data_IF_908508206005
#
_entry.id   IF_908508206005
#
_cell.length_a   1.000
_cell.length_b   1.000
_cell.length_c   1.000
_cell.angle_alpha   90.00
_cell.angle_beta   90.00
_cell.angle_gamma   90.00
#
_symmetry.space_group_name_H-M   'P 1'
#
loop_
_entity.id
_entity.type
_entity.pdbx_description
1 polymer ?
#
# COMPACT_ATOMS: atom_id res chain seq x y z
N UNK A 1 -27.38 4.86 20.59
CA UNK A 1 -26.69 5.23 22.03
C UNK A 1 -25.32 5.94 22.37
N UNK A 2 -24.90 6.97 22.97
CA UNK A 2 -23.22 6.81 23.40
C UNK A 2 -23.15 5.74 24.12
N UNK A 3 -22.21 5.08 23.61
CA UNK A 3 -21.65 4.21 24.39
C UNK A 3 -20.65 4.99 25.39
N UNK A 4 -20.59 5.32 26.29
CA UNK A 4 -20.29 6.10 27.75
C UNK A 4 -18.87 5.77 28.16
N UNK A 5 -18.00 5.40 27.11
CA UNK A 5 -16.69 5.19 26.30
C UNK A 5 -16.01 6.31 25.99
N UNK A 6 -14.73 7.01 26.43
CA UNK A 6 -14.07 7.88 26.14
C UNK A 6 -13.33 7.35 24.09
N UNK A 7 -13.32 8.54 24.19
CA UNK A 7 -12.06 8.04 22.88
C UNK A 7 -10.98 6.95 22.87
N UNK A 8 -10.38 7.10 24.20
CA UNK A 8 -9.44 6.56 24.35
C UNK A 8 -9.69 5.31 24.50
N UNK A 9 -10.59 4.51 25.36
CA UNK A 9 -11.09 3.66 25.65
C UNK A 9 -11.40 2.39 24.55
N UNK A 10 -12.03 3.36 23.56
CA UNK A 10 -12.88 2.86 22.36
C UNK A 10 -11.64 2.73 21.35
N UNK A 11 -10.65 3.41 21.28
CA UNK A 11 -9.16 3.07 20.75
C UNK A 11 -8.48 1.49 20.82
N UNK A 12 -8.05 1.73 22.21
CA UNK A 12 -7.64 0.55 23.20
C UNK A 12 -8.64 -0.79 22.83
N UNK A 13 -10.22 -0.34 22.52
CA UNK A 13 -10.58 -1.59 22.50
C UNK A 13 -10.95 -2.55 21.00
N UNK A 14 -10.46 -1.81 20.27
CA UNK A 14 -10.50 -1.49 19.16
C UNK A 14 -8.71 -2.36 18.61
N UNK A 15 -7.98 -1.47 18.83
CA UNK A 15 -6.53 -2.20 19.19
C UNK A 15 -6.27 -3.79 19.77
N UNK A 16 -7.08 -3.88 20.87
CA UNK A 16 -7.22 -5.03 21.68
C UNK A 16 -7.69 -6.21 20.48
N UNK A 17 -9.10 -6.14 20.01
CA UNK A 17 -9.90 -6.63 19.23
C UNK A 17 -8.67 -7.32 17.98
N UNK A 18 -8.02 -5.70 17.34
CA UNK A 18 -6.79 -7.00 16.07
C UNK A 18 -6.15 -7.50 17.01
N UNK A 19 -5.74 -7.10 17.89
CA UNK A 19 -3.97 -7.86 18.43
C UNK A 19 -4.73 -9.01 18.64
N UNK A 20 -5.69 -9.50 19.60
CA UNK A 20 -6.37 -10.89 19.91
C UNK A 20 -6.43 -11.64 18.45
N UNK A 21 -7.28 -10.78 17.37
CA UNK A 21 -7.23 -11.62 16.00
C UNK A 21 -5.69 -12.41 15.65
N UNK A 22 -4.59 -11.07 15.81
CA UNK A 22 -3.15 -11.32 15.05
C UNK A 22 -2.55 -12.30 15.75
N UNK A 23 -3.09 -12.58 17.59
CA UNK A 23 -2.46 -13.78 18.15
C UNK A 23 -2.94 -14.78 17.91
N UNK A 24 -4.12 -15.21 17.24
CA UNK A 24 -5.02 -16.35 16.74
C UNK A 24 -6.42 -16.46 18.10
N UNK A 25 -6.20 -15.65 18.83
CA UNK A 25 -7.16 -15.72 20.07
C UNK A 25 -8.76 -15.04 19.64
N UNK A 26 -9.87 -15.29 20.04
CA UNK A 26 -10.86 -14.90 20.23
C UNK A 26 -10.84 -13.62 20.05
N UNK A 27 -11.24 -12.80 20.14
CA UNK A 27 -11.45 -11.61 20.40
C UNK A 27 -13.11 -11.15 21.01
N UNK A 28 -13.77 -10.32 21.78
CA UNK A 28 -14.92 -10.10 21.90
C UNK A 28 -16.15 -10.56 20.40
N UNK A 29 -15.65 -10.55 19.25
CA UNK A 29 -16.41 -10.42 18.30
C UNK A 29 -14.91 -10.28 17.04
N UNK A 30 -15.81 -10.97 15.65
CA UNK A 30 -14.63 -10.94 14.66
C UNK A 30 -14.42 -9.30 14.59
N UNK A 31 -13.32 -8.54 14.06
CA UNK A 31 -12.86 -7.35 14.07
C UNK A 31 -13.12 -6.87 12.06
N UNK A 32 -13.42 -5.80 11.96
CA UNK A 32 -13.73 -5.21 10.82
C UNK A 32 -12.92 -4.09 10.21
N UNK A 33 -12.51 -4.11 8.94
CA UNK A 33 -11.74 -3.29 8.73
C UNK A 33 -12.23 -2.59 7.07
N UNK A 34 -12.17 -1.60 7.36
CA UNK A 34 -12.87 -0.52 6.50
C UNK A 34 -11.65 0.42 5.32
N UNK A 35 -11.83 -0.31 4.32
CA UNK A 35 -10.96 -0.02 3.07
C UNK A 35 -11.13 1.24 2.29
N UNK A 36 -11.14 2.36 2.66
CA UNK A 36 -12.52 3.76 2.06
C UNK A 36 -11.98 4.06 1.02
N UNK A 37 -10.63 4.01 0.17
CA UNK A 37 -10.07 4.14 -1.10
C UNK A 37 -10.88 4.92 -1.45
N UNK A 38 -11.93 5.35 -2.69
CA UNK A 38 -12.29 6.15 -3.51
C UNK A 38 -13.79 6.69 -2.46
N UNK A 39 -14.13 5.43 -1.75
CA UNK A 39 -15.99 5.55 -1.47
C UNK A 39 -16.59 6.40 -0.86
N UNK A 40 -15.29 7.73 -0.15
CA UNK A 40 -16.09 8.62 0.35
C UNK A 40 -16.60 9.77 -0.27
N UNK A 41 -16.15 9.55 -1.58
CA UNK A 41 -17.11 10.40 -2.79
C UNK A 41 -17.85 10.37 -3.08
N UNK A 42 -18.39 8.92 -2.98
CA UNK A 42 -19.71 8.13 -3.17
C UNK A 42 -20.48 8.40 -1.73
N UNK A 43 -20.28 8.32 -0.67
CA UNK A 43 -20.75 8.35 0.76
C UNK A 43 -21.40 9.72 0.81
N UNK A 44 -20.52 10.68 0.85
CA UNK A 44 -21.32 11.96 0.76
C UNK A 44 -21.92 12.97 -0.27
N UNK A 45 -21.69 12.25 -1.37
CA UNK A 45 -23.03 12.22 -2.71
C UNK A 45 -21.83 13.90 -3.42
N UNK A 46 -21.23 14.38 -3.00
CA UNK A 46 -20.30 15.98 -3.31
C UNK A 46 -19.40 16.11 -4.02
N UNK A 47 -18.71 14.98 -3.88
CA UNK A 47 -17.22 14.84 -4.06
C UNK A 47 -17.02 13.89 -5.42
N UNK A 48 -15.70 14.26 -6.40
CA UNK A 48 -15.25 13.53 -7.47
C UNK A 48 -14.51 12.86 -6.87
N UNK A 49 -13.52 11.67 -7.89
CA UNK A 49 -12.23 11.76 -7.65
C UNK A 49 -11.08 11.77 -7.49
N UNK A 50 -11.51 13.38 -8.25
CA UNK A 50 -10.48 14.27 -8.53
C UNK A 50 -10.16 15.31 -6.98
N UNK A 51 -10.89 15.16 -6.20
CA UNK A 51 -11.13 15.73 -4.67
C UNK A 51 -10.07 15.18 -4.43
N UNK A 52 -9.74 14.10 -4.16
CA UNK A 52 -8.91 13.19 -3.79
C UNK A 52 -7.33 13.38 -3.71
N UNK A 53 -6.62 14.56 -4.97
CA UNK A 53 -5.40 15.05 -5.53
C UNK A 53 -5.46 16.71 -5.67
N UNK A 54 -7.00 17.07 -5.45
CA UNK A 54 -6.96 18.95 -5.76
C UNK A 54 -7.83 19.44 -4.36
N UNK A 55 -8.37 18.92 -3.39
CA UNK A 55 -8.88 19.33 -2.56
C UNK A 55 -9.30 18.60 -1.22
N UNK A 56 -8.04 18.48 -0.41
CA UNK A 56 -7.47 17.36 0.35
C UNK A 56 -8.09 17.64 2.00
N UNK A 57 -8.44 18.93 1.88
CA UNK A 57 -9.71 19.32 2.87
C UNK A 57 -11.03 18.89 3.00
N UNK A 58 -11.53 18.68 1.71
CA UNK A 58 -12.92 18.70 1.58
C UNK A 58 -12.70 16.94 1.24
N UNK A 59 -11.90 16.35 1.33
CA UNK A 59 -11.35 15.01 0.86
C UNK A 59 -11.37 14.38 2.49
N UNK A 60 -10.15 14.45 2.98
CA UNK A 60 -10.31 14.39 4.58
C UNK A 60 -11.74 14.56 5.40
N UNK A 61 -12.69 15.34 5.30
CA UNK A 61 -13.39 15.51 5.86
C UNK A 61 -14.85 14.43 5.39
N UNK A 62 -14.70 13.87 4.03
CA UNK A 62 -15.20 13.40 3.50
C UNK A 62 -15.09 12.00 3.93
N UNK A 63 -13.85 11.41 4.01
CA UNK A 63 -13.16 10.45 4.78
C UNK A 63 -13.67 10.16 6.22
N UNK A 64 -13.45 11.55 6.97
CA UNK A 64 -14.03 11.49 8.68
C UNK A 64 -14.98 10.86 8.66
N UNK A 65 -16.39 11.72 8.27
CA UNK A 65 -17.28 11.35 8.41
C UNK A 65 -17.88 9.92 7.45
N UNK A 66 -17.42 9.26 6.64
CA UNK A 66 -17.00 7.95 6.20
C UNK A 66 -17.05 6.96 7.59
N UNK A 67 -16.00 7.21 8.08
CA UNK A 67 -15.23 6.59 9.37
C UNK A 67 -15.99 6.19 10.55
N UNK A 68 -16.46 7.55 10.52
CA UNK A 68 -17.32 7.73 11.62
C UNK A 68 -18.64 7.36 12.29
N UNK A 69 -19.35 7.04 11.08
CA UNK A 69 -20.54 6.89 10.57
C UNK A 69 -20.77 5.77 10.73
N UNK A 70 -20.30 4.45 9.96
CA UNK A 70 -19.66 3.27 9.95
C UNK A 70 -18.99 2.50 10.86
N UNK A 71 -18.56 3.34 11.94
CA UNK A 71 -17.40 2.86 12.83
C UNK A 71 -17.13 1.42 12.85
N UNK A 72 -15.79 1.13 12.36
CA UNK A 72 -14.78 -0.02 11.65
C UNK A 72 -14.19 -0.27 12.78
N UNK A 73 -13.56 -1.35 13.20
CA UNK A 73 -12.73 -1.27 13.95
C UNK A 73 -11.28 -0.61 13.80
N UNK A 74 -10.82 -0.58 12.08
CA UNK A 74 -9.68 -0.14 11.68
C UNK A 74 -10.62 0.53 10.39
N UNK A 75 -9.35 1.29 10.10
CA UNK A 75 -9.51 2.08 8.84
C UNK A 75 -7.93 2.02 8.23
N UNK A 76 -8.53 2.23 6.23
CA UNK A 76 -7.46 2.62 5.71
C UNK A 76 -8.02 3.71 4.84
N UNK A 77 -7.23 5.17 4.76
CA UNK A 77 -7.39 5.78 4.02
C UNK A 77 -7.05 5.89 2.75
N UNK A 78 -6.21 5.26 2.51
CA UNK A 78 -5.39 5.50 1.05
C UNK A 78 -6.07 5.74 -0.01
N UNK A 79 -6.07 6.96 -0.55
CA UNK A 79 -6.64 7.43 -1.86
C UNK A 79 -6.06 8.83 -2.07
N UNK A 80 -5.73 9.10 -3.68
CA UNK A 80 -4.96 10.15 -3.82
C UNK A 80 -3.66 10.79 -3.58
N UNK A 81 -3.38 11.78 -3.60
CA UNK A 81 -1.90 12.49 -3.45
C UNK A 81 -2.19 13.95 -3.48
N UNK A 82 -0.91 14.51 -2.89
CA UNK A 82 -0.80 15.59 -4.02
C UNK A 82 -0.55 16.40 -5.67
N UNK A 83 -1.81 16.35 -5.88
CA UNK A 83 -2.28 16.67 -7.25
C UNK A 83 -1.12 17.94 -7.75
N UNK A 84 -0.61 18.93 -6.87
CA UNK A 84 -0.03 19.80 -7.39
C UNK A 84 1.79 19.51 -7.01
N UNK A 85 2.34 18.55 -6.35
CA UNK A 85 3.76 18.13 -6.28
C UNK A 85 3.22 16.98 -7.76
N UNK A 86 2.54 16.61 -8.18
CA UNK A 86 2.56 15.70 -9.63
C UNK A 86 2.29 16.67 -10.63
N UNK A 87 1.76 18.02 -10.81
CA UNK A 87 1.78 18.65 -12.00
C UNK A 87 2.74 19.27 -11.86
N UNK A 88 3.80 19.74 -10.77
CA UNK A 88 4.99 20.37 -11.02
C UNK A 88 6.38 19.46 -11.50
N UNK A 89 6.08 18.43 -11.33
CA UNK A 89 7.01 16.98 -12.00
C UNK A 89 6.55 16.46 -13.27
N UNK A 90 5.50 16.10 -13.81
CA UNK A 90 4.63 16.20 -14.76
C UNK A 90 5.20 14.56 -14.61
N UNK A 91 4.07 13.51 -14.59
CA UNK A 91 4.96 12.41 -14.41
C UNK A 91 4.39 11.56 -15.92
N UNK A 92 5.40 10.81 -16.94
CA UNK A 92 5.25 10.27 -18.26
C UNK A 92 4.48 9.07 -17.27
N UNK A 93 4.57 8.45 -16.61
CA UNK A 93 3.85 6.89 -16.86
C UNK A 93 2.88 6.83 -15.62
N UNK A 94 2.00 7.77 -15.15
CA UNK A 94 1.50 7.99 -14.33
C UNK A 94 0.27 9.25 -14.85
N UNK A 95 -0.98 8.73 -14.63
CA UNK A 95 -2.71 9.71 -14.96
C UNK A 95 -3.16 9.65 -13.90
N UNK A 96 -4.18 11.07 -13.50
CA UNK A 96 -4.86 11.28 -12.20
C UNK A 96 -6.10 11.49 -12.59
N UNK A 97 -7.01 11.84 -12.02
CA UNK A 97 -8.28 12.04 -11.86
C UNK A 97 -8.23 13.95 -11.83
N UNK A 98 -8.68 14.49 -12.97
CA UNK A 98 -8.65 16.10 -12.98
C UNK A 98 -7.12 16.17 -13.83
N UNK A 99 -6.25 15.51 -14.02
CA UNK A 99 -5.33 15.77 -15.03
C UNK A 99 -5.09 14.99 -16.20
N UNK A 100 -5.68 15.26 -16.74
CA UNK A 100 -5.35 14.09 -17.99
C UNK A 100 -6.67 12.41 -18.36
N UNK A 101 -7.25 12.65 -16.86
CA UNK A 101 -8.22 11.43 -16.85
C UNK A 101 -9.39 12.88 -16.59
N UNK A 102 -10.53 11.73 -16.33
CA UNK A 102 -12.04 12.00 -15.99
C UNK A 102 -12.11 12.72 -14.84
N UNK A 103 -13.19 13.03 -13.49
CA UNK A 103 -12.40 13.16 -12.44
C UNK A 103 -13.38 12.60 -11.59
N UNK A 104 -14.21 11.35 -12.43
CA UNK A 104 -14.64 10.28 -11.41
C UNK A 104 -13.78 9.40 -12.09
N UNK A 105 -12.77 9.34 -12.77
CA UNK A 105 -11.67 8.11 -12.94
C UNK A 105 -10.78 7.64 -12.16
N UNK A 106 -10.83 6.22 -12.35
CA UNK A 106 -8.90 6.09 -11.21
C UNK A 106 -8.05 6.42 -12.00
N UNK A 107 -6.98 6.65 -11.09
CA UNK A 107 -5.91 6.58 -11.70
C UNK A 107 -5.40 5.57 -12.20
N UNK A 108 -4.43 6.05 -12.89
CA UNK A 108 -3.65 5.05 -14.27
C UNK A 108 -1.99 5.04 -14.21
N UNK A 109 -1.57 3.98 -14.41
CA UNK A 109 -0.22 3.94 -14.07
C UNK A 109 0.06 3.48 -16.26
N UNK A 110 0.88 4.12 -16.40
CA UNK A 110 1.84 3.58 -18.21
C UNK A 110 2.83 2.41 -17.53
N UNK A 111 2.54 1.33 -18.81
CA UNK A 111 3.68 0.76 -18.86
C UNK A 111 5.06 1.43 -18.99
N UNK A 112 6.35 1.29 -18.64
CA UNK A 112 7.75 1.90 -19.35
C UNK A 112 8.52 0.90 -18.34
N UNK A 113 9.88 0.91 -18.93
CA UNK A 113 11.06 0.69 -18.52
C UNK A 113 12.03 1.39 -18.71
N UNK A 114 11.76 2.23 -17.04
CA UNK A 114 12.77 3.35 -16.98
C UNK A 114 14.19 2.86 -16.64
N UNK A 115 14.55 1.37 -16.28
CA UNK A 115 16.01 0.67 -16.18
C UNK A 115 15.51 -0.44 -17.74
N UNK A 116 16.92 0.19 -18.89
CA UNK A 116 16.98 -1.12 -19.57
C UNK A 116 17.55 -2.08 -19.19
N UNK A 117 17.21 -2.93 -20.23
CA UNK A 117 18.12 -4.30 -19.75
C UNK A 117 19.59 -4.53 -19.98
N UNK A 118 20.19 -3.33 -20.85
CA UNK A 118 21.57 -3.53 -20.62
C UNK A 118 21.92 -2.50 -19.87
N UNK A 119 21.08 -2.11 -19.17
CA UNK A 119 22.07 -0.74 -18.17
C UNK A 119 21.72 -1.78 -16.23
N UNK A 120 21.51 -2.79 -16.08
CA UNK A 120 21.59 -3.48 -14.92
C UNK A 120 22.78 -3.09 -13.98
N UNK A 121 23.96 -3.30 -14.77
CA UNK A 121 25.56 -3.23 -14.63
C UNK A 121 25.60 -1.77 -13.98
N UNK A 122 25.06 -0.46 -14.53
CA UNK A 122 25.02 0.72 -14.50
C UNK A 122 24.42 1.14 -12.44
N UNK A 123 23.04 0.65 -13.08
CA UNK A 123 22.37 0.62 -11.47
C UNK A 123 22.27 -0.24 -10.69
N UNK A 124 23.62 -1.20 -10.40
CA UNK A 124 24.03 -2.11 -9.32
C UNK A 124 25.16 -1.37 -8.96
N UNK A 125 25.77 -0.91 -9.82
CA UNK A 125 26.99 -0.18 -9.54
C UNK A 125 26.89 1.17 -8.56
N UNK A 126 26.44 1.84 -9.49
CA UNK A 126 25.44 3.75 -8.55
C UNK A 126 23.93 3.91 -8.63
N UNK A 127 23.72 2.97 -8.10
CA UNK A 127 22.05 3.41 -8.00
C UNK A 127 21.35 4.84 -7.90
N UNK A 128 22.64 5.37 -6.91
CA UNK A 128 22.45 6.93 -6.60
C UNK A 128 22.27 7.89 -7.88
N UNK A 129 23.73 7.54 -8.89
CA UNK A 129 23.90 8.30 -10.16
C UNK A 129 23.19 7.95 -11.06
N UNK A 130 22.72 6.33 -10.74
CA UNK A 130 20.66 5.84 -12.04
C UNK A 130 19.85 6.75 -11.67
N UNK A 131 19.58 6.90 -10.56
CA UNK A 131 18.38 7.44 -10.23
C UNK A 131 18.50 8.93 -10.46
N UNK A 132 19.79 9.84 -10.19
CA UNK A 132 19.61 11.16 -10.74
C UNK A 132 19.54 11.52 -11.98
N UNK A 133 20.45 10.43 -12.96
CA UNK A 133 20.60 11.17 -14.19
C UNK A 133 19.76 10.76 -15.42
N UNK A 134 19.37 9.11 -14.71
CA UNK A 134 18.97 8.41 -16.07
C UNK A 134 17.04 7.85 -15.84
N UNK A 135 16.97 7.78 -14.24
CA UNK A 135 15.66 7.15 -13.60
C UNK A 135 14.60 8.55 -13.47
N UNK A 136 15.15 9.62 -13.07
CA UNK A 136 14.38 10.64 -12.67
C UNK A 136 13.97 11.22 -14.33
N UNK A 137 14.75 11.71 -15.26
CA UNK A 137 14.22 11.98 -16.61
C UNK A 137 13.99 11.47 -17.18
N UNK A 138 13.71 9.90 -16.83
CA UNK A 138 12.68 8.75 -17.55
C UNK A 138 11.84 9.18 -17.66
N UNK A 139 11.00 9.25 -16.02
CA UNK A 139 9.80 9.27 -15.21
C UNK A 139 8.97 10.87 -15.37
N UNK A 140 9.80 11.42 -15.22
CA UNK A 140 9.49 12.87 -14.88
C UNK A 140 9.71 14.23 -15.78
N UNK A 141 9.24 15.09 -16.47
CA UNK A 141 8.75 15.42 -17.68
C UNK A 141 9.95 16.88 -17.33
N UNK A 142 9.77 17.62 -15.94
CA UNK A 142 10.03 18.63 -15.34
C UNK A 142 12.10 18.39 -15.13
N UNK A 143 12.59 17.22 -14.76
CA UNK A 143 13.35 16.91 -14.41
C UNK A 143 14.71 15.88 -15.35
N UNK A 144 13.75 16.31 -16.38
CA UNK A 144 14.56 15.97 -18.10
C UNK A 144 16.00 15.99 -18.03
N UNK A 145 16.38 17.51 -17.57
CA UNK A 145 17.92 18.20 -17.68
C UNK A 145 18.80 17.40 -16.79
N UNK A 146 18.05 16.98 -15.77
CA UNK A 146 19.24 16.28 -14.84
C UNK A 146 19.99 15.28 -15.76
N UNK A 147 19.84 14.70 -16.94
CA UNK A 147 20.30 13.76 -17.71
C UNK A 147 21.87 14.65 -18.09
N UNK A 148 21.90 15.95 -17.87
CA UNK A 148 22.92 16.47 -18.24
C UNK A 148 23.87 17.27 -17.13
N UNK A 149 23.43 16.51 -15.94
CA UNK A 149 24.18 16.53 -14.69
C UNK A 149 25.35 15.86 -14.80
N UNK A 150 26.63 16.37 -14.54
CA UNK A 150 28.27 15.03 -14.31
C UNK A 150 27.68 13.92 -13.29
N UNK A 151 28.41 12.79 -13.17
CA UNK A 151 28.27 11.79 -12.47
C UNK A 151 28.90 12.33 -10.89
N UNK A 152 28.19 12.34 -9.71
CA UNK A 152 28.22 12.91 -8.90
C UNK A 152 29.67 12.24 -8.21
N UNK A 153 30.07 11.31 -8.29
CA UNK A 153 31.76 10.88 -7.68
C UNK A 153 32.84 11.79 -8.67
N UNK A 154 32.15 12.71 -9.53
CA UNK A 154 33.00 13.07 -10.50
C UNK A 154 33.49 14.72 -9.91
N UNK A 155 32.90 15.29 -8.92
CA UNK A 155 32.53 16.21 -8.18
C UNK A 155 33.15 16.44 -6.60
N UNK A 156 33.89 14.81 -6.51
CA UNK A 156 35.09 14.86 -5.40
C UNK A 156 35.92 15.74 -5.29
N UNK A 157 36.52 16.28 -3.91
CA UNK A 157 37.23 17.24 -3.52
C UNK A 157 36.91 18.99 -3.89
N UNK A 158 36.94 19.55 -3.10
CA UNK A 158 36.93 21.02 -3.20
C UNK A 158 37.24 21.97 -4.15
N UNK A 159 38.25 22.12 -5.20
CA UNK A 159 38.71 22.16 -5.96
C UNK A 159 37.83 22.06 -7.50
N UNK A 160 37.41 20.46 -7.62
CA UNK A 160 36.68 20.18 -8.35
C UNK A 160 35.28 20.17 -8.68
N UNK A 161 34.94 20.32 -7.30
CA UNK A 161 33.50 20.96 -7.67
C UNK A 161 33.10 22.27 -8.33
N UNK A 162 34.08 23.17 -7.56
CA UNK A 162 33.70 24.72 -7.79
C UNK A 162 34.30 24.39 -9.64
N UNK A 163 35.16 23.96 -10.04
CA UNK A 163 35.52 23.60 -11.84
C UNK A 163 34.60 22.83 -12.53
N UNK A 164 33.59 21.96 -12.02
CA UNK A 164 32.69 21.08 -12.55
C UNK A 164 31.33 21.62 -11.98
N UNK A 165 30.74 22.85 -11.38
CA UNK A 165 29.60 23.08 -10.99
C UNK A 165 28.90 24.14 -12.11
N UNK A 166 29.89 24.48 -13.25
CA UNK A 166 29.00 25.00 -14.47
C UNK A 166 27.90 24.26 -15.18
N UNK A 167 27.26 23.02 -14.95
CA UNK A 167 26.09 22.30 -15.70
C UNK A 167 24.97 22.76 -15.22
N UNK A 168 25.60 22.86 -13.58
CA UNK A 168 24.18 23.24 -12.79
C UNK A 168 23.70 24.51 -12.52
N UNK A 169 24.50 25.55 -13.59
CA UNK A 169 24.38 26.64 -13.95
C UNK A 169 22.82 27.07 -14.77
N UNK A 170 22.82 26.47 -15.80
CA UNK A 170 22.19 25.57 -16.77
C UNK A 170 20.78 26.31 -16.58
N UNK A 171 20.35 27.16 -17.61
CA UNK A 171 18.73 27.72 -17.15
C UNK A 171 17.96 26.66 -17.26
N UNK A 172 17.62 25.56 -18.16
CA UNK A 172 16.86 24.29 -17.94
C UNK A 172 17.29 23.84 -16.47
N UNK A 173 18.63 23.35 -15.95
CA UNK A 173 18.77 22.49 -14.67
C UNK A 173 18.52 23.28 -13.51
N UNK A 174 18.08 24.83 -13.66
CA UNK A 174 17.62 25.69 -12.36
C UNK A 174 16.31 25.60 -12.72
N UNK A 175 16.06 25.19 -13.29
CA UNK A 175 14.01 25.32 -13.50
C UNK A 175 13.89 23.67 -13.05
N UNK A 176 14.40 22.97 -13.39
CA UNK A 176 14.22 21.67 -12.72
C UNK A 176 14.27 21.11 -11.06
N UNK A 177 15.29 22.00 -10.71
CA UNK A 177 15.64 21.70 -9.49
C UNK A 177 14.20 23.05 -8.67
N UNK A 178 14.18 23.81 -9.51
CA UNK A 178 12.97 24.79 -8.87
C UNK A 178 11.79 23.94 -9.10
N UNK A 179 11.60 23.31 -9.99
CA UNK A 179 10.26 22.29 -10.22
C UNK A 179 10.42 21.45 -8.89
N UNK A 180 11.19 20.81 -8.53
CA UNK A 180 11.18 19.69 -7.60
C UNK A 180 11.52 20.35 -5.75
N UNK A 181 11.72 21.90 -6.33
CA UNK A 181 11.35 22.37 -4.42
C UNK A 181 10.10 22.63 -4.26
N UNK A 182 9.42 23.39 -5.35
CA UNK A 182 7.79 23.26 -5.61
C UNK A 182 7.18 22.56 -5.52
N UNK A 183 7.72 21.09 -5.99
CA UNK A 183 6.50 19.79 -5.44
C UNK A 183 7.22 19.58 -4.09
N UNK A 184 7.94 19.54 -3.48
CA UNK A 184 8.46 19.42 -2.15
C UNK A 184 7.79 19.94 -1.22
N UNK A 185 7.87 21.31 -1.35
CA UNK A 185 6.50 22.17 -0.29
C UNK A 185 5.14 22.13 -0.70
N UNK A 186 5.00 21.46 -1.65
CA UNK A 186 3.48 20.97 -2.09
C UNK A 186 3.16 19.38 -1.36
N UNK A 187 4.08 18.90 -1.24
CA UNK A 187 4.48 17.22 -1.04
C UNK A 187 4.05 17.48 1.07
N UNK A 188 4.80 18.38 1.31
CA UNK A 188 4.84 18.96 2.38
C UNK A 188 3.56 19.34 3.42
N UNK A 189 2.91 20.40 2.91
CA UNK A 189 1.32 20.29 3.01
C UNK A 189 0.80 19.03 3.32
N UNK A 190 1.20 18.55 2.10
CA UNK A 190 -0.16 17.40 2.03
C UNK A 190 0.10 16.20 3.16
N UNK A 191 1.57 15.74 3.42
CA UNK A 191 1.83 15.25 4.43
C UNK A 191 1.54 15.79 5.91
N UNK A 192 1.23 17.04 5.96
CA UNK A 192 1.03 17.71 7.50
C UNK A 192 -0.25 17.48 7.52
N UNK A 193 -1.47 18.04 6.36
CA UNK A 193 -2.54 17.39 6.36
C UNK A 193 -3.18 15.99 6.71
N UNK A 194 -2.42 14.88 6.45
CA UNK A 194 -2.65 13.61 6.48
C UNK A 194 -2.03 13.57 7.84
N UNK A 195 -1.10 13.74 8.64
CA UNK A 195 -0.48 13.71 9.82
C UNK A 195 -1.94 14.27 11.11
N UNK A 196 -2.18 15.52 10.44
CA UNK A 196 -3.61 15.63 11.33
C UNK A 196 -4.51 15.20 11.29
N UNK A 197 -5.13 14.47 9.71
CA UNK A 197 -6.35 13.86 10.12
C UNK A 197 -6.12 12.74 10.69
N UNK A 198 -4.63 11.71 10.41
CA UNK A 198 -4.61 10.89 11.58
C UNK A 198 -4.84 10.42 13.19
N UNK A 199 -4.13 12.35 13.54
CA UNK A 199 -4.10 12.24 14.80
C UNK A 199 -5.95 13.16 15.38
N UNK A 200 -6.38 13.24 14.45
CA UNK A 200 -7.85 13.47 14.50
C UNK A 200 -8.49 12.38 14.67
N UNK A 201 -8.48 11.23 13.39
CA UNK A 201 -9.33 10.17 13.91
C UNK A 201 -9.13 8.99 15.10
N UNK A 202 -7.08 9.45 15.47
CA UNK A 202 -7.27 8.76 16.75
C UNK A 202 -8.12 9.19 17.83
N UNK A 203 -7.93 10.63 18.05
CA UNK A 203 -8.50 11.26 19.53
C UNK A 203 -10.35 10.89 19.21
N UNK A 204 -10.60 10.48 17.63
CA UNK A 204 -11.93 10.20 17.52
C UNK A 204 -12.03 8.45 17.83
N UNK A 205 -11.09 7.80 18.17
CA UNK A 205 -11.36 6.28 18.85
C UNK A 205 -10.84 5.56 17.64
N UNK A 206 -10.18 6.00 16.30
CA UNK A 206 -10.55 5.30 15.19
C UNK A 206 -8.91 5.00 14.93
N UNK A 207 -8.11 3.69 14.99
CA UNK A 207 -7.23 3.40 14.64
C UNK A 207 -6.64 2.92 13.26
N UNK A 208 -5.79 3.02 12.58
CA UNK A 208 -5.35 3.22 11.16
C UNK A 208 -5.19 1.89 10.73
N UNK A 209 -4.90 0.86 9.83
CA UNK A 209 -4.48 -0.09 9.76
C UNK A 209 -3.35 -0.56 9.60
N UNK A 210 -2.71 0.56 9.14
CA UNK A 210 -1.19 -0.17 8.87
C UNK A 210 -0.60 1.39 9.55
N UNK A 211 0.94 1.55 9.80
CA UNK A 211 1.07 2.93 10.52
C UNK A 211 2.75 3.41 9.56
N UNK A 212 2.88 2.40 8.65
CA UNK A 212 4.24 2.60 7.23
C UNK A 212 3.77 1.63 6.47
N UNK A 213 4.63 1.70 5.44
CA UNK A 213 4.69 0.92 4.49
C UNK A 213 6.24 0.41 3.93
N UNK A 214 6.29 -1.15 3.60
CA UNK A 214 7.57 -1.83 2.84
C UNK A 214 7.13 -1.99 1.35
N UNK A 215 7.43 -2.41 0.50
CA UNK A 215 7.72 -2.60 -0.79
C UNK A 215 8.06 -4.00 -1.13
N UNK A 216 7.66 -5.01 -1.73
CA UNK A 216 8.38 -6.39 -2.16
C UNK A 216 9.34 -6.20 -3.14
N UNK A 217 10.67 -6.70 -2.83
CA UNK A 217 12.19 -6.14 -3.89
C UNK A 217 11.45 -6.37 -5.76
N UNK A 218 10.93 -7.83 -5.85
CA UNK A 218 10.72 -7.85 -7.23
C UNK A 218 9.36 -6.85 -8.00
N UNK A 219 8.42 -6.76 -7.07
CA UNK A 219 7.35 -5.93 -7.77
C UNK A 219 7.77 -4.46 -7.69
N UNK A 220 9.18 -3.97 -6.83
CA UNK A 220 9.77 -2.94 -7.40
C UNK A 220 10.58 -2.96 -8.51
N UNK A 221 10.67 -3.71 -8.72
CA UNK A 221 11.56 -3.71 -10.08
C UNK A 221 10.63 -3.82 -10.94
N UNK A 222 9.52 -4.49 -10.97
CA UNK A 222 8.43 -4.68 -11.82
C UNK A 222 8.08 -3.61 -12.31
N UNK A 223 7.28 -2.92 -11.08
CA UNK A 223 6.22 -1.56 -11.17
C UNK A 223 6.85 -0.47 -11.97
N UNK A 224 8.03 0.12 -11.05
CA UNK A 224 9.29 1.13 -11.34
C UNK A 224 10.31 1.27 -12.58
N UNK A 225 11.37 0.09 -12.57
CA UNK A 225 12.42 0.18 -12.86
C UNK A 225 12.26 -0.51 -14.22
N UNK A 226 11.67 -1.91 -14.38
CA UNK A 226 12.06 -3.05 -15.65
C UNK A 226 10.57 -2.71 -16.61
N UNK A 227 9.32 -2.26 -15.53
CA UNK A 227 7.94 -2.59 -15.87
C UNK A 227 8.04 -4.14 -16.26
N UNK A 228 6.57 -4.65 -16.47
CA UNK A 228 5.90 -5.87 -16.09
C UNK A 228 6.46 -6.88 -17.24
N UNK A 229 6.53 -6.01 -18.03
CA UNK A 229 7.38 -7.60 -19.23
C UNK A 229 8.79 -7.05 -19.50
N UNK A 230 8.97 -6.22 -19.33
CA UNK A 230 10.95 -6.33 -18.79
C UNK A 230 11.51 -7.20 -17.91
N UNK A 231 10.83 -7.18 -16.90
CA UNK A 231 11.41 -8.37 -15.78
C UNK A 231 10.80 -9.88 -15.96
N UNK A 232 9.89 -9.97 -16.38
CA UNK A 232 9.48 -10.87 -16.90
C UNK A 232 10.17 -11.68 -17.94
N UNK A 233 10.68 -11.30 -18.99
CA UNK A 233 11.72 -11.29 -20.05
C UNK A 233 13.42 -11.51 -18.91
N UNK A 234 13.65 -10.67 -18.33
CA UNK A 234 14.54 -11.09 -17.30
C UNK A 234 14.70 -12.48 -16.43
N UNK A 235 13.88 -12.59 -15.65
CA UNK A 235 13.95 -13.80 -15.15
C UNK A 235 14.47 -15.09 -16.08
N UNK A 236 14.02 -15.17 -17.67
CA UNK A 236 15.19 -15.92 -18.43
C UNK A 236 16.28 -15.41 -18.82
N UNK A 237 16.21 -14.27 -19.18
CA UNK A 237 17.55 -13.02 -20.18
C UNK A 237 18.76 -12.99 -19.42
N UNK A 238 18.51 -12.20 -17.64
CA UNK A 238 18.97 -11.33 -16.85
C UNK A 238 18.81 -12.41 -15.71
N UNK A 239 18.59 -13.82 -15.41
CA UNK A 239 18.33 -13.91 -14.00
C UNK A 239 19.14 -13.50 -12.78
N UNK A 240 20.90 -13.81 -13.16
CA UNK A 240 21.11 -13.15 -12.07
C UNK A 240 21.43 -11.80 -11.44
N UNK A 241 21.14 -10.76 -12.40
CA UNK A 241 21.09 -9.39 -12.63
C UNK A 241 19.91 -8.96 -11.92
N UNK A 242 18.80 -9.87 -12.17
CA UNK A 242 17.36 -9.56 -11.37
C UNK A 242 17.54 -9.66 -10.16
N UNK A 243 18.00 -11.25 -10.14
CA UNK A 243 18.77 -11.28 -8.12
C UNK A 243 19.28 -10.27 -7.81
N UNK A 244 20.61 -9.89 -8.36
CA UNK A 244 21.37 -9.24 -7.78
C UNK A 244 20.23 -7.54 -7.60
N UNK A 245 19.22 -7.15 -8.13
CA UNK A 245 19.45 -6.12 -8.14
C UNK A 245 17.74 -6.10 -7.21
N UNK A 246 16.68 -7.26 -6.96
CA UNK A 246 16.44 -7.61 -5.87
C UNK A 246 17.15 -7.76 -4.32
N UNK A 247 18.29 -7.77 -4.23
CA UNK A 247 18.85 -7.96 -3.21
C UNK A 247 19.01 -6.88 -2.68
N UNK A 248 19.27 -5.65 -3.26
CA UNK A 248 20.10 -4.62 -3.22
C UNK A 248 18.71 -3.73 -2.67
N UNK A 249 17.80 -4.06 -3.45
CA UNK A 249 16.37 -3.24 -3.12
C UNK A 249 15.79 -3.86 -1.69
N UNK A 250 16.10 -5.20 -1.17
CA UNK A 250 15.44 -5.57 0.06
C UNK A 250 16.49 -4.67 1.03
N UNK A 251 17.60 -4.26 1.22
CA UNK A 251 17.91 -3.82 1.84
C UNK A 251 16.94 -2.12 2.38
N UNK A 252 17.04 -1.65 1.57
CA UNK A 252 16.30 -0.11 1.21
C UNK A 252 14.69 -0.75 1.92
N UNK A 253 14.02 -1.32 1.31
CA UNK A 253 12.59 -2.09 1.58
C UNK A 253 12.45 -2.68 3.55
N UNK A 254 13.96 -3.30 3.82
CA UNK A 254 13.85 -3.27 5.16
C UNK A 254 13.73 -1.96 6.16
N UNK A 255 15.19 -1.18 5.57
CA UNK A 255 14.93 0.32 6.00
C UNK A 255 13.48 0.95 6.50
N UNK A 256 13.00 1.34 5.40
CA UNK A 256 11.92 1.55 5.07
C UNK A 256 10.38 0.90 5.62
N UNK A 257 10.45 -0.01 6.09
CA UNK A 257 9.32 -0.73 6.95
C UNK A 257 10.15 -0.58 8.36
N UNK A 258 11.24 -0.82 9.00
CA UNK A 258 11.29 -0.29 10.50
C UNK A 258 11.31 1.42 10.57
N UNK A 259 11.28 1.82 9.76
CA UNK A 259 11.08 3.63 10.29
C UNK A 259 9.57 3.63 10.51
N UNK A 260 8.78 2.48 10.68
CA UNK A 260 7.36 2.56 11.07
C UNK A 260 7.77 2.70 12.61
N UNK A 261 8.48 2.49 13.19
CA UNK A 261 8.59 2.22 14.90
C UNK A 261 8.74 3.73 15.35
N UNK A 262 8.97 4.36 14.48
CA UNK A 262 9.08 6.12 14.67
C UNK A 262 7.69 6.46 14.72
N UNK A 263 6.20 5.57 14.72
CA UNK A 263 5.07 6.08 15.03
C UNK A 263 4.60 5.78 16.13
N UNK A 264 3.95 7.28 16.70
CA UNK A 264 3.74 7.80 18.03
C UNK A 264 2.61 6.47 19.12
N UNK A 265 1.93 5.81 17.59
CA UNK A 265 0.49 5.13 18.25
C UNK A 265 0.47 3.74 17.57
N UNK A 266 0.14 2.64 18.25
CA UNK A 266 -0.22 1.49 17.09
C UNK A 266 0.30 0.68 18.37
N UNK A 267 -0.28 -0.36 18.55
CA UNK A 267 0.20 -1.83 19.66
C UNK A 267 -0.58 -2.48 19.43
N UNK A 268 0.44 -3.55 18.08
CA UNK A 268 1.39 -3.59 17.64
C UNK A 268 1.44 -3.06 16.24
N UNK A 269 2.86 -2.16 16.27
CA UNK A 269 2.37 -1.48 15.12
C UNK A 269 2.48 -1.98 13.54
N UNK A 270 2.10 -1.83 12.89
CA UNK A 270 2.10 -2.52 11.73
C UNK A 270 2.48 -1.57 10.55
N UNK A 271 2.95 -2.97 9.25
CA UNK A 271 3.79 -2.57 8.08
C UNK A 271 2.39 -3.04 6.89
N UNK A 272 2.48 -2.34 6.31
CA UNK A 272 1.64 -2.78 4.67
C UNK A 272 2.53 -3.39 3.75
N UNK A 273 2.14 -3.57 2.92
CA UNK A 273 3.09 -4.21 1.76
C UNK A 273 2.04 -4.51 0.67
N UNK A 274 1.72 -4.17 -0.71
CA UNK A 274 1.08 -4.52 -1.73
C UNK A 274 1.83 -5.50 -2.41
N UNK A 275 1.40 -6.58 -2.95
CA UNK A 275 1.97 -8.24 -3.27
C UNK A 275 1.57 -8.02 -4.91
N UNK A 276 2.13 -7.44 -5.93
CA UNK A 276 1.43 -7.30 -6.80
C UNK A 276 1.53 -8.76 -8.08
N UNK A 277 3.02 -9.24 -8.10
CA UNK A 277 3.21 -9.72 -8.84
C UNK A 277 3.93 -11.62 -8.39
N UNK A 278 3.35 -11.69 -7.27
CA UNK A 278 4.17 -13.01 -6.76
C UNK A 278 2.29 -14.03 -6.84
N UNK A 279 1.25 -13.65 -7.69
CA UNK A 279 -0.32 -14.30 -7.70
C UNK A 279 0.19 -15.73 -8.66
N UNK A 280 -0.68 -16.69 -8.32
CA UNK A 280 -0.54 -17.64 -9.41
C UNK A 280 -0.60 -17.60 -10.96
N UNK A 281 -1.88 -16.58 -10.91
CA UNK A 281 -1.37 -16.45 -12.58
C UNK A 281 -0.73 -15.54 -13.01
N UNK A 282 0.66 -15.19 -12.32
CA UNK A 282 1.75 -14.21 -12.81
C UNK A 282 2.70 -14.92 -12.88
N UNK A 283 3.11 -15.83 -12.05
CA UNK A 283 4.98 -16.79 -12.41
C UNK A 283 4.13 -18.23 -11.95
N UNK A 284 5.21 -19.07 -12.77
CA UNK A 284 5.41 -20.35 -12.13
C UNK A 284 5.71 -20.59 -10.10
N UNK A 285 5.37 -21.69 -9.97
CA UNK A 285 6.13 -21.61 -8.71
C UNK A 285 7.54 -21.96 -8.77
N UNK A 286 8.32 -21.90 -9.74
CA UNK A 286 9.84 -22.15 -9.73
C UNK A 286 10.25 -20.92 -9.88
N UNK A 287 9.39 -20.14 -10.80
CA UNK A 287 9.79 -18.59 -10.43
C UNK A 287 9.79 -18.06 -9.62
N UNK A 288 8.61 -17.98 -8.59
CA UNK A 288 8.38 -17.56 -7.55
C UNK A 288 9.35 -18.33 -6.13
N UNK A 289 9.76 -19.34 -6.52
CA UNK A 289 10.66 -19.33 -5.24
C UNK A 289 12.12 -19.09 -5.91
N UNK A 290 12.74 -18.78 -6.82
CA UNK A 290 13.82 -18.16 -7.54
C UNK A 290 13.70 -16.93 -6.98
N UNK A 291 12.70 -16.11 -7.61
CA UNK A 291 12.63 -14.92 -7.47
C UNK A 291 12.12 -13.26 -6.59
N UNK A 292 10.86 -14.27 -6.31
CA UNK A 292 9.81 -13.98 -5.61
C UNK A 292 9.94 -13.75 -4.07
N UNK A 293 10.10 -15.34 -3.37
CA UNK A 293 9.56 -15.52 -2.28
C UNK A 293 10.76 -15.80 -1.56
N UNK A 294 12.26 -16.11 -1.52
CA UNK A 294 13.04 -15.34 -1.32
C UNK A 294 12.95 -14.37 -0.52
N UNK A 295 12.99 -12.92 -1.07
CA UNK A 295 13.32 -11.89 -0.50
C UNK A 295 12.26 -10.92 -0.18
N UNK A 296 10.98 -11.55 -0.54
CA UNK A 296 9.80 -11.36 0.80
C UNK A 296 9.70 -12.10 2.02
N UNK A 297 9.99 -13.01 1.80
CA UNK A 297 10.17 -13.94 3.37
C UNK A 297 11.34 -13.41 3.81
N UNK A 298 12.33 -12.69 3.91
CA UNK A 298 12.98 -12.25 4.42
C UNK A 298 13.14 -10.86 4.99
N UNK A 299 12.31 -10.02 4.33
CA UNK A 299 11.61 -8.92 4.30
C UNK A 299 10.87 -9.10 5.81
N UNK A 300 9.97 -9.48 5.72
CA UNK A 300 8.47 -10.11 5.99
C UNK A 300 9.27 -10.57 7.95
N UNK A 301 9.68 -11.39 7.69
CA UNK A 301 11.18 -11.83 8.91
C UNK A 301 11.82 -10.70 9.39
N UNK A 302 12.58 -9.89 8.92
CA UNK A 302 13.50 -9.04 9.50
C UNK A 302 12.55 -7.75 10.29
N UNK A 303 11.13 -7.41 9.54
CA UNK A 303 10.09 -6.89 9.98
C UNK A 303 9.36 -6.81 11.49
N UNK A 304 8.99 -8.73 11.25
CA UNK A 304 8.56 -9.33 12.34
C UNK A 304 9.62 -9.36 13.70
N UNK A 305 11.01 -9.83 13.24
CA UNK A 305 12.00 -10.14 14.36
C UNK A 305 11.97 -8.68 14.96
N UNK A 306 11.71 -7.45 14.53
CA UNK A 306 11.70 -6.00 15.41
C UNK A 306 10.44 -5.74 16.22
N UNK A 307 9.32 -6.37 15.99
CA UNK A 307 8.26 -6.15 17.06
C UNK A 307 7.09 -5.81 16.62
N UNK A 308 7.47 -5.84 14.82
CA UNK A 308 6.13 -5.12 13.80
C UNK A 308 5.82 -6.25 13.84
N UNK A 309 4.17 -5.88 12.99
CA UNK A 309 3.12 -6.81 12.47
C UNK A 309 3.15 -6.45 11.06
N UNK A 310 3.51 -7.50 10.29
CA UNK A 310 3.35 -7.23 8.37
C UNK A 310 1.97 -7.67 8.03
N UNK A 311 1.30 -6.62 7.51
CA UNK A 311 0.03 -6.88 6.84
C UNK A 311 0.32 -6.79 4.81
N UNK A 312 0.48 -7.48 4.86
CA UNK A 312 0.81 -8.18 3.18
C UNK A 312 -0.36 -8.04 2.68
N UNK A 313 -0.54 -7.20 1.21
CA UNK A 313 -2.12 -7.38 0.65
C UNK A 313 -1.61 -8.62 -0.39
N UNK A 314 -1.70 -9.32 -0.16
CA UNK A 314 -2.39 -10.50 -1.24
C UNK A 314 -2.45 -10.72 -2.78
N UNK A 315 -2.76 -9.29 -3.80
CA UNK A 315 -3.02 -9.29 -5.05
C UNK A 315 -3.25 -10.83 -6.05
N UNK A 316 -4.40 -10.66 -6.27
CA UNK A 316 -4.53 -11.86 -7.20
C UNK A 316 -4.97 -13.18 -6.18
N UNK A 317 -4.72 -14.49 -7.13
CA UNK A 317 -5.28 -15.52 -6.31
C UNK A 317 -3.67 -16.21 -6.09
N UNK A 318 -3.20 -16.71 -5.00
CA UNK A 318 -2.45 -17.39 -3.94
C UNK A 318 -2.64 -18.48 -3.99
N UNK A 319 -4.03 -19.48 -4.17
CA UNK A 319 -4.20 -20.46 -3.94
C UNK A 319 -3.06 -21.64 -3.43
N UNK A 320 -2.25 -21.99 -4.79
CA UNK A 320 -0.95 -22.59 -4.98
C UNK A 320 0.53 -22.54 -3.87
N UNK A 321 0.39 -21.10 -3.02
CA UNK A 321 1.24 -20.19 -2.32
C UNK A 321 1.08 -20.37 -0.91
N UNK A 322 0.03 -20.72 -0.35
CA UNK A 322 -0.63 -20.73 0.87
C UNK A 322 0.33 -21.38 1.76
N UNK A 323 0.51 -22.63 1.29
CA UNK A 323 2.04 -23.14 2.51
C UNK A 323 3.64 -22.63 2.59
N UNK A 324 3.76 -22.07 1.65
CA UNK A 324 4.90 -20.87 1.54
C UNK A 324 4.82 -20.23 2.86
N UNK A 325 3.50 -19.48 3.12
CA UNK A 325 3.03 -18.12 4.26
C UNK A 325 3.49 -18.99 5.55
N UNK A 326 3.46 -20.58 5.75
CA UNK A 326 3.53 -21.41 6.89
C UNK A 326 4.96 -21.46 7.48
N UNK A 327 6.00 -20.86 6.41
CA UNK A 327 7.42 -20.55 7.05
C UNK A 327 7.60 -19.15 7.60
N UNK A 328 6.35 -18.28 7.44
CA UNK A 328 7.13 -16.98 8.62
C UNK A 328 6.58 -17.24 10.06
N UNK A 329 6.76 -16.18 10.69
CA UNK A 329 6.68 -16.19 11.98
C UNK A 329 5.16 -16.45 12.35
N UNK A 330 4.57 -17.17 13.20
CA UNK A 330 3.71 -17.40 13.37
C UNK A 330 2.74 -16.23 14.44
N UNK A 331 1.55 -15.89 14.16
CA UNK A 331 1.08 -15.22 14.74
C UNK A 331 1.49 -13.61 14.81
N UNK A 332 2.47 -13.41 13.44
CA UNK A 332 3.35 -11.38 13.45
C UNK A 332 2.69 -11.51 12.13
N UNK A 333 1.88 -11.65 11.33
CA UNK A 333 1.15 -11.17 10.12
C UNK A 333 -0.43 -11.27 9.87
N UNK A 334 -0.64 -10.50 9.39
CA UNK A 334 -1.95 -10.35 8.71
C UNK A 334 -2.12 -10.43 7.23
N UNK A 335 -2.51 -11.81 7.06
CA UNK A 335 -2.73 -12.34 5.68
C UNK A 335 -3.59 -11.41 4.83
N UNK A 336 -3.49 -10.64 4.45
CA UNK A 336 -5.13 -9.97 3.49
C UNK A 336 -5.29 -10.74 2.08
N UNK A 337 -5.91 -11.15 1.66
CA UNK A 337 -6.22 -11.51 0.37
C UNK A 337 -7.45 -10.94 -0.67
N UNK A 338 -6.67 -10.66 -1.88
CA UNK A 338 -7.83 -9.97 -2.74
C UNK A 338 -9.30 -11.31 -3.21
N UNK A 339 -8.34 -11.92 -4.06
CA UNK A 339 -9.53 -12.91 -4.54
C UNK A 339 -9.02 -14.79 -4.04
N UNK A 340 -8.14 -14.82 -2.68
CA UNK A 340 -7.80 -16.64 -2.82
C UNK A 340 -8.91 -17.06 -2.10
N UNK A 341 -9.67 -18.32 -2.36
CA UNK A 341 -10.50 -18.79 -1.61
C UNK A 341 -10.12 -18.75 0.19
N UNK A 342 -10.77 -18.16 0.96
CA UNK A 342 -10.69 -17.74 2.78
C UNK A 342 -10.96 -19.19 3.11
N UNK A 343 -12.10 -19.89 2.80
CA UNK A 343 -11.92 -21.35 3.43
C UNK A 343 -11.11 -21.68 2.94
N UNK A 344 -10.73 -22.23 2.11
CA UNK A 344 -9.00 -22.70 1.93
C UNK A 344 -7.66 -22.13 2.33
N UNK A 345 -8.16 -21.03 2.72
CA UNK A 345 -6.51 -19.86 3.16
C UNK A 345 -7.09 -20.19 4.72
N UNK A 346 -8.02 -20.33 5.54
CA UNK A 346 -8.42 -20.50 6.57
C UNK A 346 -8.09 -22.11 7.09
N UNK A 347 -8.23 -23.40 5.95
CA UNK A 347 -7.93 -24.34 6.48
C UNK A 347 -6.54 -24.78 6.62
N UNK A 348 -5.89 -23.79 5.60
CA UNK A 348 -4.15 -23.96 5.87
C UNK A 348 -3.40 -23.20 6.53
N UNK A 349 -3.83 -22.57 6.65
CA UNK A 349 -3.38 -20.56 7.47
C UNK A 349 -3.91 -20.69 8.58
N UNK A 350 -5.36 -21.48 9.27
CA UNK A 350 -5.86 -20.68 10.42
C UNK A 350 -5.39 -20.89 11.43
N UNK A 351 -4.54 -21.84 11.89
CA UNK A 351 -3.75 -22.09 13.24
C UNK A 351 -2.14 -21.23 13.00
N UNK A 352 -2.05 -20.42 11.96
CA UNK A 352 -0.83 -20.07 11.79
C UNK A 352 -0.63 -18.45 11.70
N UNK A 353 -1.42 -17.97 11.19
CA UNK A 353 -1.54 -16.26 10.72
C UNK A 353 -3.21 -16.21 10.79
N UNK A 354 -3.40 -14.99 10.98
CA UNK A 354 -4.64 -13.62 11.42
C UNK A 354 -4.83 -13.43 9.49
N UNK A 355 -5.52 -13.98 9.19
CA UNK A 355 -6.40 -13.97 8.01
C UNK A 355 -7.33 -12.56 7.88
N UNK A 356 -7.14 -11.80 6.56
CA UNK A 356 -8.52 -10.83 6.45
C UNK A 356 -8.71 -10.67 4.64
N UNK A 357 -9.88 -10.58 4.83
CA UNK A 357 -10.50 -10.08 3.10
C UNK A 357 -12.09 -10.47 3.46
N UNK A 358 -12.07 -10.42 2.44
CA UNK A 358 -13.33 -11.55 1.77
C UNK A 358 -14.39 -10.94 0.93
N UNK A 359 -15.02 -9.57 1.15
CA UNK A 359 -16.13 -9.26 0.67
C UNK A 359 -16.35 -9.06 -0.51
N UNK A 360 -16.60 -9.41 -1.79
CA UNK A 360 -16.05 -8.79 -3.12
C UNK A 360 -16.64 -7.34 -3.68
N UNK A 361 -16.27 -6.67 -4.25
CA UNK A 361 -16.44 -5.50 -5.13
C UNK A 361 -17.56 -5.48 -5.69
N UNK A 362 -17.90 -6.77 -6.31
CA UNK A 362 -19.06 -6.71 -7.15
C UNK A 362 -20.62 -6.62 -6.28
N UNK A 363 -20.71 -7.82 -5.40
CA UNK A 363 -21.20 -7.83 -4.14
C UNK A 363 -21.85 -6.15 -3.51
N UNK A 364 -20.59 -5.48 -3.19
CA UNK A 364 -20.77 -4.44 -2.86
C UNK A 364 -21.41 -3.28 -3.74
N UNK A 365 -20.83 -3.69 -5.08
CA UNK A 365 -21.65 -2.80 -6.22
C UNK A 365 -23.16 -2.67 -6.47
N UNK A 366 -23.43 -4.15 -6.80
CA UNK A 366 -24.79 -4.51 -7.64
C UNK A 366 -25.53 -5.26 -6.65
N UNK A 367 -25.34 -5.93 -5.95
CA UNK A 367 -26.17 -7.07 -5.18
C UNK A 367 -26.98 -6.13 -4.31
N UNK A 368 -28.00 -6.93 -3.61
CA UNK A 368 -28.93 -6.59 -2.60
C UNK A 368 -27.88 -6.38 -1.32
N UNK A 369 -28.78 -5.78 0.07
CA UNK A 369 -28.39 -5.68 1.14
C UNK A 369 -28.56 -7.13 2.02
N UNK A 370 -29.38 -8.27 0.81
CA UNK A 370 -29.64 -9.24 1.75
C UNK A 370 -28.69 -10.28 1.76
N UNK A 371 -28.20 -10.18 0.10
CA UNK A 371 -27.04 -11.03 -0.54
C UNK A 371 -25.66 -10.96 -0.05
N UNK A 372 -25.47 -9.57 0.28
CA UNK A 372 -24.23 -9.00 1.25
C UNK A 372 -24.46 -9.33 2.37
N UNK A 373 -25.40 -9.57 3.11
CA UNK A 373 -25.60 -9.93 4.53
C UNK A 373 -25.40 -11.50 4.67
N UNK A 374 -25.99 -12.39 3.67
CA UNK A 374 -25.58 -13.84 3.81
C UNK A 374 -24.28 -14.32 3.57
N UNK A 375 -23.84 -13.34 2.82
CA UNK A 375 -22.65 -13.81 2.53
C UNK A 375 -21.35 -13.40 3.44
N UNK A 376 -21.65 -12.29 4.09
CA UNK A 376 -21.22 -11.78 5.23
C UNK A 376 -20.99 -12.99 6.31
N UNK A 377 -22.63 -13.59 6.78
CA UNK A 377 -22.23 -14.76 7.55
C UNK A 377 -22.01 -15.59 7.39
N UNK A 378 -21.75 -16.06 5.89
CA UNK A 378 -21.16 -17.20 5.72
C UNK A 378 -19.64 -17.51 5.99
N UNK A 379 -19.32 -16.22 5.11
CA UNK A 379 -17.86 -15.96 5.91
C UNK A 379 -17.54 -16.01 6.88
N UNK A 380 -18.06 -15.00 7.52
CA UNK A 380 -17.61 -15.34 9.40
C UNK A 380 -18.18 -16.44 10.09
N UNK A 381 -19.25 -17.51 9.58
CA UNK A 381 -19.08 -18.73 10.42
C UNK A 381 -17.48 -19.58 9.45
N UNK A 382 -17.55 -19.33 8.60
CA UNK A 382 -16.45 -20.43 7.92
C UNK A 382 -14.76 -20.19 8.64
N UNK A 383 -14.91 -18.57 8.58
CA UNK A 383 -13.39 -18.19 9.18
C UNK A 383 -13.36 -17.64 10.49
N UNK A 384 -14.01 -16.80 10.58
CA UNK A 384 -14.39 -17.00 12.18
C UNK A 384 -13.86 -17.75 13.27
N UNK A 385 -14.65 -18.96 12.83
CA UNK A 385 -14.45 -20.47 13.67
C UNK A 385 -13.01 -19.85 14.46
N UNK A 386 -12.84 -20.48 15.91
CA UNK A 386 -11.50 -20.39 16.12
C UNK A 386 -10.74 -18.87 16.35
N UNK A 387 -11.10 -18.10 15.69
CA UNK A 387 -10.17 -16.70 16.16
C UNK A 387 -9.66 -16.48 14.72
N UNK A 388 -8.74 -15.64 14.66
CA UNK A 388 -7.59 -15.09 13.66
C UNK A 388 -8.32 -14.62 12.28
N UNK A 389 -9.55 -14.07 12.02
CA UNK A 389 -10.17 -13.57 11.37
C UNK A 389 -10.29 -12.35 11.23
N UNK A 390 -10.39 -11.68 10.11
CA UNK A 390 -10.86 -10.06 9.86
C UNK A 390 -11.57 -9.65 9.03
N UNK A 391 -12.78 -9.19 8.87
CA UNK A 391 -13.42 -8.55 7.69
C UNK A 391 -13.37 -7.68 6.96
N UNK A 392 -13.13 -7.84 5.76
CA UNK A 392 -13.31 -6.18 5.03
C UNK A 392 -13.46 -6.74 3.68
N UNK A 393 -13.42 -5.39 2.91
CA UNK A 393 -13.27 -6.00 0.96
C UNK A 393 -12.39 -6.33 0.78
N UNK A 394 -12.42 -6.89 -0.34
CA UNK A 394 -11.75 -7.95 -1.22
C UNK A 394 -10.44 -6.81 -1.53
N UNK A 395 -10.43 -5.51 -2.13
CA UNK A 395 -9.68 -4.71 -2.63
C UNK A 395 -10.47 -3.63 -1.63
N UNK A 396 -9.38 -2.43 -1.98
CA UNK A 396 -10.19 -0.51 -1.57
C UNK A 396 -11.58 -0.39 -2.49
N UNK A 397 -12.28 0.05 -1.65
CA UNK A 397 -13.91 0.29 -1.85
C UNK A 397 -13.82 1.25 -3.01
N UNK A 398 -14.26 1.17 -4.06
CA UNK A 398 -14.55 2.10 -5.22
C UNK A 398 -15.54 3.11 -4.97
N UNK A 399 -15.78 4.00 -5.62
CA UNK A 399 -17.01 4.79 -5.69
C UNK A 399 -18.27 4.53 -6.13
N UNK A 400 -18.10 3.06 -7.18
CA UNK A 400 -19.10 2.72 -7.25
C UNK A 400 -20.12 1.62 -5.84
N UNK A 401 -19.79 1.45 -4.85
CA UNK A 401 -19.60 0.28 -3.95
C UNK A 401 -21.06 1.34 -3.22
N UNK A 402 -22.20 0.82 -3.09
CA UNK A 402 -23.41 1.11 -2.45
C UNK A 402 -22.86 1.51 -0.88
N UNK A 403 -23.40 2.53 -0.45
CA UNK A 403 -23.45 2.95 1.38
C UNK A 403 -24.09 1.89 2.08
N UNK A 404 -25.54 2.15 1.48
CA UNK A 404 -26.26 0.32 2.40
C UNK A 404 -25.60 -1.04 2.34
N UNK A 405 -24.89 -1.46 1.31
CA UNK A 405 -23.85 -3.10 1.36
C UNK A 405 -22.69 -2.57 1.91
N UNK A 406 -22.37 -1.53 2.00
CA UNK A 406 -20.87 -1.30 2.81
C UNK A 406 -21.24 -1.22 4.28
N UNK A 407 -22.19 -0.80 4.69
CA UNK A 407 -22.78 -0.56 6.11
C UNK A 407 -23.52 -1.83 6.53
N UNK A 408 -24.13 -2.83 5.35
CA UNK A 408 -24.38 -4.27 6.08
C UNK A 408 -23.17 -4.86 5.84
N UNK A 409 -21.89 -5.03 5.21
CA UNK A 409 -20.84 -5.63 5.60
C UNK A 409 -20.18 -5.45 6.89
N UNK A 410 -19.81 -4.00 7.34
CA UNK A 410 -19.64 -3.36 8.84
C UNK A 410 -21.14 -4.06 10.11
N UNK A 411 -22.15 -4.11 9.73
CA UNK A 411 -23.12 -4.60 10.51
C UNK A 411 -23.15 -6.32 10.70
N UNK A 412 -22.70 -6.44 10.07
CA UNK A 412 -22.77 -7.89 10.20
C UNK A 412 -21.71 -8.74 10.82
N UNK A 413 -20.68 -8.00 11.38
CA UNK A 413 -19.62 -8.66 12.21
C UNK A 413 -20.42 -8.28 13.49
N UNK A 414 -20.96 -7.34 14.06
CA UNK A 414 -21.93 -7.52 15.37
C UNK A 414 -23.00 -8.36 15.46
N UNK A 415 -24.01 -8.99 14.15
CA UNK A 415 -24.63 -9.41 14.65
C UNK A 415 -24.60 -11.09 14.61
N UNK A 416 -23.44 -11.47 13.47
CA UNK A 416 -22.72 -12.52 12.98
C UNK A 416 -21.65 -12.90 13.49
N UNK A 417 -20.41 -12.03 14.12
CA UNK A 417 -19.57 -12.24 14.86
C UNK A 417 -19.07 -12.37 16.03
N UNK A 418 -19.87 -12.41 17.19
CA UNK A 418 -19.81 -12.11 18.70
C UNK A 418 -19.38 -13.68 18.59
N UNK A 419 -18.92 -14.08 19.50
CA UNK A 419 -18.04 -15.71 20.02
C UNK A 419 -18.07 -16.29 21.07
#
# INVERSE_FOLDING_TARGET
MKTGKSPEELYEEREKRIRDAIELKKPDRVPVVLTTNYFPARYVGRLTIADSYHDHGAWQEATKKTIVDLKPDLYSAGAGGSGLALKSLGPKLFKWPGDGLGPNSMHQYIEGEPLRADEYDLFLSDPGDFTLRHYLPRVWEALAPFSKLPPLPSLWGASTLASQAAPFSKPEVIKAFEALFKAGQEQEKYSQATSTFEEEMANLGFPPLSHGNAAAPFDVISDHLRGMRGTMLDMYRNPDKLLQACEMILSNSIASGISTLQSKRGNPKRVGTALHRGSDGFMSIKQFETFYWPTLKRLIVALTDRGLVHVPFYEGDWAQRLEYLLELPKGKTIARFAFTDLAKAKAVLGSHTCIMGGVPHSLLQVASSQEVEDYCKNLIKVCGEGGGFILTSSTGLTNEARPENVRTMIDSVKKYGVY
#
